data_IF_456632744958
#
_entry.id   IF_456632744958
#
_cell.length_a   1.000
_cell.length_b   1.000
_cell.length_c   1.000
_cell.angle_alpha   90.00
_cell.angle_beta   90.00
_cell.angle_gamma   90.00
#
_symmetry.space_group_name_H-M   'P 1'
#
loop_
_entity.id
_entity.type
_entity.pdbx_description
1 polymer ?
#
# COMPACT_ATOMS: atom_id res chain seq x y z
N UNK A 1 -9.25 -16.32 -30.00
CA UNK A 1 -8.81 -15.88 -28.78
C UNK A 1 -9.57 -15.39 -27.97
N UNK A 2 -10.25 -16.06 -26.79
CA UNK A 2 -10.70 -16.01 -25.71
C UNK A 2 -10.35 -14.61 -24.72
N UNK A 3 -11.29 -13.60 -24.67
CA UNK A 3 -10.81 -13.03 -23.78
C UNK A 3 -11.88 -12.96 -22.53
N UNK A 4 -11.41 -13.28 -21.03
CA UNK A 4 -12.11 -13.96 -19.87
C UNK A 4 -13.28 -13.07 -19.41
N UNK A 5 -14.20 -12.62 -19.52
CA UNK A 5 -15.28 -12.04 -19.22
C UNK A 5 -15.12 -12.13 -17.56
N UNK A 6 -14.58 -12.01 -17.09
CA UNK A 6 -14.56 -11.95 -14.88
C UNK A 6 -16.10 -11.11 -14.73
N UNK A 7 -16.96 -11.17 -14.68
CA UNK A 7 -17.88 -10.72 -14.01
C UNK A 7 -17.85 -11.12 -11.69
N UNK A 8 -17.41 -9.74 -11.52
CA UNK A 8 -17.09 -9.79 -9.98
C UNK A 8 -18.17 -9.26 -9.49
N UNK A 9 -18.33 -9.11 -8.14
CA UNK A 9 -19.92 -8.49 -7.58
C UNK A 9 -19.86 -7.24 -7.39
N UNK A 10 -21.00 -6.98 -6.94
CA UNK A 10 -21.31 -5.05 -7.23
C UNK A 10 -20.26 -4.89 -5.41
N UNK A 11 -19.71 -3.76 -5.84
CA UNK A 11 -19.30 -3.22 -4.36
C UNK A 11 -17.37 -2.88 -4.70
N UNK A 12 -16.96 -3.32 -5.61
CA UNK A 12 -15.71 -2.68 -5.74
C UNK A 12 -15.27 -1.36 -5.88
N UNK A 13 -14.55 -1.27 -4.83
CA UNK A 13 -14.11 0.38 -4.32
C UNK A 13 -13.52 0.28 -5.76
N UNK A 14 -13.81 1.98 -5.74
CA UNK A 14 -13.49 2.71 -7.04
C UNK A 14 -12.00 2.76 -6.68
N UNK A 15 -11.49 1.80 -7.59
CA UNK A 15 -9.77 1.77 -7.46
C UNK A 15 -9.03 2.81 -8.21
N UNK A 16 -9.78 3.71 -9.01
CA UNK A 16 -9.20 5.20 -9.78
C UNK A 16 -8.07 5.76 -8.45
N UNK A 17 -6.29 5.46 -8.82
CA UNK A 17 -5.50 5.93 -7.71
C UNK A 17 -5.81 7.71 -7.99
N UNK A 18 -5.27 8.26 -6.99
CA UNK A 18 -5.23 9.81 -6.90
C UNK A 18 -3.98 9.73 -7.63
N UNK A 19 -3.92 10.65 -8.42
CA UNK A 19 -2.46 10.65 -8.99
C UNK A 19 -1.66 11.61 -8.58
N UNK A 20 -1.54 12.43 -7.33
CA UNK A 20 -0.60 13.25 -6.65
C UNK A 20 0.02 12.13 -5.99
N UNK A 21 -0.20 11.20 -5.64
CA UNK A 21 0.36 10.12 -4.94
C UNK A 21 1.50 9.32 -5.98
N UNK A 22 2.97 9.13 -4.74
CA UNK A 22 3.59 8.63 -5.69
C UNK A 22 3.38 6.81 -5.65
N UNK A 23 3.78 5.60 -7.33
CA UNK A 23 2.94 4.67 -6.64
C UNK A 23 4.00 3.62 -5.94
N UNK A 24 3.44 2.32 -5.64
CA UNK A 24 4.38 1.78 -4.95
C UNK A 24 3.79 0.34 -5.47
N UNK A 25 5.03 -0.10 -5.33
CA UNK A 25 4.31 -1.93 -5.77
C UNK A 25 4.49 -2.57 -4.50
N UNK A 26 3.70 -3.61 -3.84
CA UNK A 26 3.87 -4.63 -2.89
C UNK A 26 5.03 -5.67 -3.04
N UNK A 27 5.63 -5.76 -2.07
CA UNK A 27 6.87 -6.55 -2.15
C UNK A 27 6.43 -8.02 -1.45
N UNK A 28 6.18 -7.50 -0.13
CA UNK A 28 6.16 -9.06 0.50
C UNK A 28 5.01 -8.05 1.68
N UNK A 29 3.89 -9.42 1.68
CA UNK A 29 2.60 -8.98 2.73
C UNK A 29 3.34 -10.34 3.74
N UNK A 30 2.99 -10.18 5.27
CA UNK A 30 3.55 -10.45 6.68
C UNK A 30 2.21 -10.79 7.50
N UNK A 31 1.61 -11.65 7.67
CA UNK A 31 0.39 -12.31 7.81
C UNK A 31 0.88 -12.31 9.59
N UNK A 32 0.53 -11.37 10.95
CA UNK A 32 1.03 -11.31 11.90
C UNK A 32 -0.08 -12.08 13.17
N UNK A 33 -1.22 -11.48 12.84
CA UNK A 33 -2.23 -11.97 13.48
C UNK A 33 -3.78 -11.98 12.25
N UNK A 34 -5.00 -12.58 13.10
CA UNK A 34 -6.12 -12.36 11.78
C UNK A 34 -6.36 -10.90 11.10
N UNK A 35 -5.70 -9.84 12.34
CA UNK A 35 -6.43 -8.11 11.74
C UNK A 35 -4.95 -7.93 11.64
N UNK A 36 -3.77 -8.39 12.03
CA UNK A 36 -2.31 -8.15 11.96
C UNK A 36 -1.81 -8.13 10.84
N UNK A 37 -1.34 -6.93 10.14
CA UNK A 37 -0.52 -7.26 9.02
C UNK A 37 0.94 -6.02 8.76
N UNK A 38 1.81 -6.76 8.36
CA UNK A 38 3.03 -5.70 7.79
C UNK A 38 2.98 -6.09 6.68
N UNK A 39 2.61 -5.17 5.58
CA UNK A 39 3.46 -4.99 4.32
C UNK A 39 4.21 -4.14 3.90
N UNK A 40 5.71 -4.79 3.04
CA UNK A 40 6.78 -4.59 2.59
C UNK A 40 6.37 -3.31 1.40
N UNK A 41 6.65 -2.19 1.01
CA UNK A 41 6.13 -1.32 -0.41
C UNK A 41 7.81 -1.22 -1.18
N UNK A 42 7.48 -1.46 -2.56
CA UNK A 42 8.74 -0.60 -3.06
C UNK A 42 8.36 0.79 -3.80
N UNK A 43 8.48 1.78 -2.95
CA UNK A 43 8.12 2.94 -4.02
C UNK A 43 8.26 3.13 -5.32
N UNK A 44 7.78 3.56 -6.33
CA UNK A 44 8.43 3.85 -7.71
C UNK A 44 9.23 5.03 -7.68
N UNK A 45 9.47 6.18 -6.28
CA UNK A 45 10.58 7.26 -6.42
C UNK A 45 11.08 7.14 -4.75
N UNK A 46 12.24 7.90 -4.59
CA UNK A 46 12.96 8.21 -3.28
C UNK A 46 11.61 8.86 -2.77
N UNK A 47 11.65 7.78 -1.76
CA UNK A 47 10.69 8.77 -0.46
C UNK A 47 11.17 9.03 0.66
N UNK A 48 11.61 9.99 0.78
CA UNK A 48 12.44 10.40 2.10
C UNK A 48 11.84 10.75 2.92
N UNK A 49 11.58 10.16 4.72
CA UNK A 49 11.04 10.38 5.72
C UNK A 49 11.61 10.10 6.69
N UNK A 50 10.87 10.85 7.87
CA UNK A 50 11.54 11.21 9.18
C UNK A 50 11.10 9.80 10.29
N UNK A 51 11.95 9.55 10.67
CA UNK A 51 11.49 7.86 11.99
C UNK A 51 10.53 8.59 12.52
N UNK A 52 9.30 7.44 13.18
CA UNK A 52 8.51 8.23 13.79
C UNK A 52 7.00 8.97 13.02
N UNK A 53 7.28 9.29 11.68
CA UNK A 53 6.24 9.54 10.56
C UNK A 53 5.36 8.72 10.62
N UNK A 54 3.85 8.82 10.08
CA UNK A 54 3.01 7.99 8.93
C UNK A 54 3.22 8.43 7.46
N UNK A 55 3.01 7.11 7.19
CA UNK A 55 2.41 7.58 5.23
C UNK A 55 0.74 7.32 4.88
N UNK A 56 0.47 8.21 4.19
CA UNK A 56 -0.88 7.19 3.85
C UNK A 56 -0.44 6.81 2.41
N UNK A 57 -1.58 5.95 2.58
CA UNK A 57 -1.48 4.96 1.68
C UNK A 57 -3.03 5.14 0.75
N UNK A 58 -3.38 5.35 -0.38
CA UNK A 58 -4.07 5.23 -0.57
C UNK A 58 -4.05 4.27 -2.21
N UNK A 59 -5.62 3.23 -2.15
CA UNK A 59 -5.97 2.44 -2.82
C UNK A 59 -7.18 2.83 -3.39
N UNK A 60 -7.46 3.45 -4.62
CA UNK A 60 -8.21 3.92 -5.35
C UNK A 60 -8.93 5.46 -4.33
N UNK A 61 -10.11 5.19 -4.06
CA UNK A 61 -10.47 6.63 -3.38
C UNK A 61 -10.80 6.10 -1.91
N UNK A 62 -9.71 5.03 -1.18
CA UNK A 62 -9.49 4.92 0.16
C UNK A 62 -7.99 5.53 0.34
N UNK A 63 -8.20 6.18 1.10
CA UNK A 63 -6.85 6.91 2.14
C UNK A 63 -6.69 6.97 3.39
N UNK A 64 -6.00 6.66 3.92
CA UNK A 64 -5.47 5.83 5.40
C UNK A 64 -3.88 5.79 5.74
N UNK A 65 -3.57 6.49 6.99
CA UNK A 65 -2.55 7.06 7.81
C UNK A 65 -2.23 5.21 8.16
N UNK A 66 -1.04 5.55 7.55
CA UNK A 66 -0.13 4.01 8.78
C UNK A 66 1.27 4.40 8.83
N UNK A 67 1.27 3.93 10.14
CA UNK A 67 3.12 4.23 10.40
C UNK A 67 3.82 3.59 10.17
N UNK A 68 4.89 4.25 9.66
CA UNK A 68 6.36 3.43 8.66
C UNK A 68 6.97 2.66 10.11
N UNK A 69 7.00 1.61 9.76
CA UNK A 69 7.94 0.82 10.84
C UNK A 69 9.36 0.22 10.24
N UNK A 70 9.68 0.95 8.80
CA UNK A 70 11.27 0.77 8.75
C UNK A 70 11.77 2.13 8.66
N UNK A 71 13.11 1.41 8.94
CA UNK A 71 14.08 3.33 8.54
C UNK A 71 14.13 3.92 7.33
N UNK A 72 14.24 5.07 7.47
CA UNK A 72 14.37 6.15 6.78
C UNK A 72 15.74 5.61 5.51
N UNK A 73 16.63 4.97 5.47
CA UNK A 73 17.67 4.64 4.48
C UNK A 73 17.42 2.94 4.09
N UNK A 74 16.09 2.14 4.23
CA UNK A 74 15.89 1.43 3.92
C UNK A 74 15.40 1.28 2.71
N UNK A 75 15.89 0.38 1.54
CA UNK A 75 15.62 0.06 0.40
C UNK A 75 13.65 0.27 0.34
N UNK A 76 13.28 -0.24 0.90
CA UNK A 76 11.57 -0.78 1.58
C UNK A 76 11.10 -0.27 2.05
N UNK A 77 9.61 0.10 2.09
CA UNK A 77 8.80 0.80 3.23
C UNK A 77 8.34 -0.22 3.81
N UNK A 78 8.49 -0.64 4.98
CA UNK A 78 7.41 -1.66 5.96
C UNK A 78 6.18 -0.54 6.54
N UNK A 79 5.07 -1.14 6.14
CA UNK A 79 4.25 -0.03 6.88
C UNK A 79 3.27 -1.41 8.06
N UNK A 80 2.74 -1.08 9.33
CA UNK A 80 2.26 -1.95 9.77
C UNK A 80 0.92 -1.46 9.88
N UNK A 81 -0.36 -2.58 9.56
CA UNK A 81 -1.59 -2.13 9.56
C UNK A 81 -2.02 -3.13 10.74
N UNK A 82 -3.27 -2.47 11.31
CA UNK A 82 -4.24 -2.84 12.47
C UNK A 82 -5.75 -2.74 12.51
#
# INVERSE_FOLDING_TARGET
MVEATTKGPAGAPDLTPNPAFPKASLVERRDVTEDLMVIKLEPSEKFDFKPGQYCTLGLGKIERAYSIVSAPYEKYLEIFVE
#
